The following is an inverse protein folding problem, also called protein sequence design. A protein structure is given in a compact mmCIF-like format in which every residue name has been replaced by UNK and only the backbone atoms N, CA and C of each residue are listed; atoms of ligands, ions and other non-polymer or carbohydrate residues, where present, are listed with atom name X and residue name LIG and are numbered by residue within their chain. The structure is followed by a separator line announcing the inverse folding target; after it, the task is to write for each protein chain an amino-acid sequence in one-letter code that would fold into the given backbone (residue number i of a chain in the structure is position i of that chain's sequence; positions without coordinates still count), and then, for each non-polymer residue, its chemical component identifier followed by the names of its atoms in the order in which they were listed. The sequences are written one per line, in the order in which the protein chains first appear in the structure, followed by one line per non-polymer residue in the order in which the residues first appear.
data_IF_972536871607
#
_entry.id   IF_972536871607
#
_cell.length_a   1.000
_cell.length_b   1.000
_cell.length_c   1.000
_cell.angle_alpha   90.00
_cell.angle_beta   90.00
_cell.angle_gamma   90.00
#
_symmetry.space_group_name_H-M   'P 1'
#
loop_
_entity.id
_entity.type
_entity.pdbx_description
1 polymer ?
#
# COMPACT_ATOMS: atom_id res chain seq x y z
N UNK A 1 40.95 24.10 -29.88
CA UNK A 1 41.28 25.39 -29.20
C UNK A 1 40.96 25.03 -27.70
N UNK A 2 41.97 25.25 -26.97
CA UNK A 2 42.13 24.61 -25.54
C UNK A 2 41.65 25.62 -24.84
N UNK A 3 40.44 24.80 -23.85
CA UNK A 3 39.83 26.02 -22.94
C UNK A 3 41.28 26.73 -22.03
N UNK A 4 42.10 26.39 -22.26
CA UNK A 4 43.35 27.40 -21.25
C UNK A 4 44.05 28.48 -21.87
N UNK A 5 43.87 28.73 -23.50
CA UNK A 5 44.07 29.23 -24.00
C UNK A 5 42.86 30.73 -24.04
N UNK A 6 42.10 30.23 -23.98
CA UNK A 6 40.58 31.05 -23.82
C UNK A 6 40.75 31.93 -22.52
N UNK A 7 41.10 31.71 -21.40
CA UNK A 7 41.32 31.90 -19.73
C UNK A 7 42.60 32.97 -19.63
N UNK A 8 43.81 32.10 -20.60
CA UNK A 8 45.11 33.04 -20.69
C UNK A 8 44.37 34.60 -21.65
N UNK A 9 43.69 34.31 -22.49
CA UNK A 9 43.63 35.86 -23.45
C UNK A 9 42.49 36.49 -22.64
N UNK A 10 41.65 35.99 -21.87
CA UNK A 10 40.77 37.05 -20.98
C UNK A 10 41.41 37.22 -19.88
N UNK A 11 42.31 36.70 -19.28
CA UNK A 11 43.71 37.20 -18.61
C UNK A 11 44.71 38.67 -18.96
N UNK A 12 44.90 38.11 -20.05
CA UNK A 12 45.68 39.39 -20.78
C UNK A 12 44.61 40.85 -21.22
N UNK A 13 43.50 40.21 -20.80
CA UNK A 13 42.82 42.15 -21.11
C UNK A 13 42.29 42.92 -20.53
N UNK A 14 42.86 42.40 -19.02
CA UNK A 14 42.87 42.99 -17.82
C UNK A 14 44.20 43.76 -17.61
N UNK A 15 44.02 45.22 -17.89
CA UNK A 15 45.16 45.87 -17.28
C UNK A 15 46.04 45.80 -16.24
N UNK A 16 47.23 45.80 -16.04
CA UNK A 16 47.82 45.89 -14.73
C UNK A 16 47.84 46.47 -13.81
N UNK A 17 47.07 47.65 -14.17
CA UNK A 17 46.44 48.59 -13.05
C UNK A 17 45.18 47.93 -12.04
N UNK A 18 44.63 47.15 -12.90
CA UNK A 18 43.51 46.57 -12.65
C UNK A 18 43.16 45.37 -11.46
N UNK A 19 44.38 44.54 -11.52
CA UNK A 19 45.06 44.00 -11.08
C UNK A 19 45.84 44.27 -9.83
N UNK A 20 46.51 45.31 -9.73
CA UNK A 20 46.93 45.59 -8.43
C UNK A 20 45.71 46.65 -7.52
N UNK A 21 44.58 47.45 -8.19
CA UNK A 21 44.16 47.75 -7.57
C UNK A 21 42.75 46.92 -6.67
N UNK A 22 42.32 45.29 -7.00
CA UNK A 22 41.96 44.54 -6.06
C UNK A 22 40.43 44.82 -6.52
N UNK A 23 39.77 45.15 -7.85
CA UNK A 23 38.70 45.76 -8.16
C UNK A 23 38.07 44.83 -7.97
N UNK A 24 37.67 44.17 -6.51
CA UNK A 24 36.49 43.35 -6.57
C UNK A 24 35.62 43.32 -6.94
N UNK A 25 34.51 42.61 -8.04
CA UNK A 25 33.83 42.97 -8.64
C UNK A 25 32.32 43.83 -7.59
N UNK A 26 32.29 44.96 -8.27
CA UNK A 26 31.14 45.26 -7.16
C UNK A 26 29.43 44.85 -7.04
N UNK A 27 29.92 44.24 -5.59
CA UNK A 27 28.76 43.84 -4.95
C UNK A 27 27.98 44.37 -5.15
N UNK A 28 26.74 44.27 -6.03
CA UNK A 28 25.61 44.96 -5.93
C UNK A 28 25.02 45.13 -4.72
N UNK A 29 25.32 46.37 -3.65
CA UNK A 29 24.51 46.82 -2.40
C UNK A 29 23.34 46.48 -2.48
N UNK A 30 22.77 45.33 -1.97
CA UNK A 30 21.41 44.74 -1.63
C UNK A 30 20.77 46.32 -0.86
N UNK A 31 19.48 46.49 -1.57
CA UNK A 31 18.81 47.73 -0.81
C UNK A 31 18.42 47.63 0.42
N UNK A 32 18.76 48.07 1.11
CA UNK A 32 18.75 48.35 2.46
C UNK A 32 17.59 48.13 2.98
N UNK A 33 16.49 46.57 3.85
CA UNK A 33 15.40 46.23 4.30
C UNK A 33 14.89 47.46 5.43
N UNK A 34 13.73 48.12 4.99
CA UNK A 34 13.37 48.82 5.57
C UNK A 34 12.40 48.37 6.88
N UNK A 35 13.41 48.02 8.57
CA UNK A 35 13.15 47.24 9.49
C UNK A 35 12.22 48.15 10.40
N UNK A 36 11.06 47.75 11.01
CA UNK A 36 10.52 48.57 12.11
C UNK A 36 10.88 49.13 13.13
N UNK A 37 10.61 50.00 13.69
CA UNK A 37 11.32 50.87 15.16
C UNK A 37 11.65 50.19 16.12
N UNK A 38 12.24 48.98 16.18
CA UNK A 38 12.85 48.69 17.12
C UNK A 38 13.99 49.11 17.91
N UNK A 39 14.49 48.17 18.85
CA UNK A 39 15.93 48.61 19.68
C UNK A 39 16.90 48.31 18.73
N UNK A 40 18.04 49.04 18.91
CA UNK A 40 19.09 49.13 18.07
C UNK A 40 19.48 47.63 17.59
N UNK A 41 19.74 47.13 19.27
CA UNK A 41 20.19 45.55 18.89
C UNK A 41 19.48 44.07 18.13
N UNK A 42 17.95 44.66 18.39
CA UNK A 42 17.32 43.59 17.58
C UNK A 42 17.11 44.10 16.35
N UNK A 43 17.00 45.42 15.81
CA UNK A 43 17.42 45.74 14.47
C UNK A 43 18.73 45.13 13.55
N UNK A 44 19.76 45.08 14.47
CA UNK A 44 20.77 44.42 13.60
C UNK A 44 21.01 42.94 13.72
N UNK A 45 20.55 42.28 15.07
CA UNK A 45 20.38 40.93 15.32
C UNK A 45 19.66 40.57 13.71
N UNK A 46 18.55 41.24 13.30
CA UNK A 46 17.68 41.06 12.30
C UNK A 46 18.05 41.22 11.03
N UNK A 47 18.91 42.28 10.96
CA UNK A 47 19.58 42.87 9.23
C UNK A 47 20.58 41.58 9.20
N UNK A 48 21.37 41.14 10.07
CA UNK A 48 22.50 40.11 10.10
C UNK A 48 21.70 38.76 9.71
N UNK A 49 20.74 38.32 10.38
CA UNK A 49 20.23 36.93 9.85
C UNK A 49 19.23 37.06 8.20
N UNK A 50 18.78 38.36 7.72
CA UNK A 50 18.05 38.55 7.08
C UNK A 50 19.17 38.59 5.49
N UNK A 51 20.53 39.41 6.12
CA UNK A 51 21.62 39.26 5.01
C UNK A 51 22.09 37.52 4.41
N UNK A 52 21.89 36.94 5.85
CA UNK A 52 22.47 35.53 5.36
C UNK A 52 21.27 34.19 5.87
N UNK A 53 19.87 34.46 4.81
CA UNK A 53 19.02 33.52 4.95
C UNK A 53 19.48 32.40 3.99
N UNK A 54 20.22 32.76 3.18
CA UNK A 54 20.30 31.74 2.47
C UNK A 54 21.03 30.17 2.82
N UNK A 55 22.04 30.63 3.84
CA UNK A 55 23.02 30.20 4.75
C UNK A 55 22.32 29.35 5.71
N UNK A 56 20.75 30.04 6.60
CA UNK A 56 20.03 29.41 7.36
C UNK A 56 19.31 28.93 6.80
N UNK A 57 18.84 28.81 5.44
CA UNK A 57 17.76 27.80 4.30
C UNK A 57 18.48 26.81 4.09
N UNK A 58 19.71 26.61 4.11
CA UNK A 58 20.71 25.26 3.79
C UNK A 58 20.69 24.70 5.14
N UNK A 59 21.06 25.72 6.03
CA UNK A 59 21.10 24.52 7.32
C UNK A 59 19.70 24.26 7.58
N UNK A 60 18.98 24.87 7.59
CA UNK A 60 17.04 24.49 8.16
C UNK A 60 16.82 23.32 7.38
N UNK A 61 16.99 23.10 6.09
CA UNK A 61 16.90 22.02 4.67
C UNK A 61 18.06 20.61 5.43
N UNK A 62 19.19 20.87 5.94
CA UNK A 62 19.69 20.15 6.34
C UNK A 62 19.47 19.16 7.43
N UNK A 63 18.82 20.23 8.23
CA UNK A 63 18.65 19.66 9.74
C UNK A 63 17.72 18.79 9.85
N UNK A 64 16.29 19.62 8.73
CA UNK A 64 14.86 19.12 8.32
C UNK A 64 15.32 17.45 7.44
N UNK A 65 16.10 17.51 6.86
CA UNK A 65 16.51 15.88 6.43
C UNK A 65 17.12 14.86 7.30
N UNK A 66 17.84 15.83 8.18
CA UNK A 66 18.31 14.69 9.11
C UNK A 66 17.38 13.95 9.77
N UNK A 67 16.10 14.64 10.24
CA UNK A 67 15.41 14.79 10.97
C UNK A 67 14.29 13.55 10.70
N UNK A 68 14.07 13.65 9.20
CA UNK A 68 13.15 12.80 8.49
C UNK A 68 14.07 11.58 8.14
N UNK A 69 15.49 11.38 8.11
CA UNK A 69 16.28 10.27 8.21
C UNK A 69 16.07 9.67 9.33
N UNK A 70 16.51 10.18 10.32
CA UNK A 70 16.42 9.99 11.76
C UNK A 70 14.86 9.09 12.16
N UNK A 71 14.00 10.12 11.96
CA UNK A 71 12.20 9.32 12.11
C UNK A 71 11.99 8.13 11.28
N UNK A 72 12.70 8.03 10.30
CA UNK A 72 12.77 6.41 9.51
C UNK A 72 13.27 5.52 10.02
N UNK A 73 14.52 5.81 10.36
CA UNK A 73 15.42 4.73 11.26
C UNK A 73 14.42 4.99 12.46
N UNK A 74 13.92 4.62 13.30
CA UNK A 74 13.49 4.54 14.26
C UNK A 74 11.85 4.00 14.48
N UNK A 75 11.25 4.58 13.22
CA UNK A 75 9.57 4.20 12.81
C UNK A 75 9.53 3.05 11.68
N UNK A 76 10.64 3.02 11.34
CA UNK A 76 10.44 1.83 10.39
C UNK A 76 10.32 0.32 11.16
N UNK A 77 11.36 -0.16 12.02
CA UNK A 77 11.63 -1.33 13.04
C UNK A 77 10.15 -1.38 13.84
N UNK A 78 9.77 -0.34 14.00
CA UNK A 78 8.41 -0.71 15.16
C UNK A 78 7.30 -0.84 14.10
N UNK A 79 6.83 -0.12 13.26
CA UNK A 79 5.85 -0.27 12.16
C UNK A 79 6.10 -2.13 11.68
N UNK A 80 7.72 -2.88 11.62
CA UNK A 80 7.48 -4.04 11.30
C UNK A 80 7.23 -4.72 12.27
N UNK A 81 7.61 -4.53 13.47
CA UNK A 81 7.25 -5.49 14.66
C UNK A 81 5.50 -4.98 15.00
N UNK A 82 4.77 -4.08 14.56
CA UNK A 82 3.65 -4.24 14.14
C UNK A 82 3.11 -5.21 13.76
N UNK A 83 3.43 -5.36 12.12
CA UNK A 83 3.46 -6.12 11.45
C UNK A 83 3.30 -7.55 11.55
N UNK A 84 4.88 -7.73 12.20
CA UNK A 84 4.84 -9.25 12.81
C UNK A 84 3.75 -9.69 13.95
N UNK A 85 3.60 -8.94 14.48
CA UNK A 85 2.28 -9.18 16.16
C UNK A 85 1.10 -9.12 15.43
N UNK A 86 1.11 -8.75 14.34
CA UNK A 86 -0.91 -8.70 14.00
C UNK A 86 -0.46 -9.86 13.02
N UNK A 87 0.49 -10.93 12.39
CA UNK A 87 0.33 -11.31 11.37
C UNK A 87 -0.80 -12.39 11.34
N UNK A 88 -1.59 -12.68 12.09
CA UNK A 88 -2.74 -13.60 12.53
C UNK A 88 -3.50 -13.19 11.79
N UNK A 89 -3.74 -11.69 12.28
CA UNK A 89 -4.87 -11.04 11.22
C UNK A 89 -5.02 -10.60 10.06
N UNK A 90 -3.84 -11.07 9.42
CA UNK A 90 -3.67 -10.68 7.97
C UNK A 90 -3.86 -12.41 7.24
N UNK A 91 -4.31 -13.34 8.01
CA UNK A 91 -4.99 -14.83 7.69
C UNK A 91 -5.94 -15.20 8.02
N UNK A 92 -7.35 -15.31 7.11
CA UNK A 92 -8.35 -16.40 7.87
C UNK A 92 -8.58 -17.47 8.91
N UNK A 93 -7.34 -18.23 8.70
CA UNK A 93 -7.41 -19.57 9.13
C UNK A 93 -5.99 -19.57 9.45
N UNK A 94 -5.18 -20.84 10.16
CA UNK A 94 -4.08 -21.09 10.70
C UNK A 94 -3.71 -21.82 8.48
N UNK A 95 -4.39 -22.00 8.00
CA UNK A 95 -3.87 -23.09 6.90
C UNK A 95 -5.13 -22.03 6.29
N UNK A 96 -4.16 -21.82 4.53
CA UNK A 96 -5.19 -21.39 3.29
C UNK A 96 -4.43 -22.03 2.58
N UNK A 97 -5.48 -23.22 1.85
CA UNK A 97 -5.16 -24.49 0.95
C UNK A 97 -5.65 -23.38 -0.71
N UNK A 98 -5.38 -23.16 -1.44
CA UNK A 98 -5.65 -22.70 -2.84
C UNK A 98 -5.11 -24.61 -3.54
N UNK A 99 -6.39 -24.72 -4.16
CA UNK A 99 -6.71 -26.02 -4.91
C UNK A 99 -5.78 -25.60 -6.19
N UNK A 100 -5.49 -26.24 -6.93
CA UNK A 100 -5.56 -26.22 -9.03
C UNK A 100 -6.62 -26.52 -9.62
N UNK A 101 -7.93 -27.28 -8.77
CA UNK A 101 -9.05 -27.75 -9.39
C UNK A 101 -9.89 -27.64 -8.41
N UNK A 102 -11.21 -27.59 -8.17
CA UNK A 102 -11.93 -28.08 -7.23
C UNK A 102 -12.51 -29.72 -7.51
N UNK A 103 -11.54 -30.26 -8.69
CA UNK A 103 -11.98 -31.35 -8.80
C UNK A 103 -10.59 -32.07 -9.53
N UNK A 104 -10.81 -33.57 -9.12
CA UNK A 104 -9.40 -34.90 -9.44
C UNK A 104 -9.32 -34.91 -10.57
N UNK A 105 -8.18 -35.69 -10.83
CA UNK A 105 -7.91 -35.73 -12.30
C UNK A 105 -9.00 -37.15 -12.81
N UNK A 106 -9.91 -37.62 -11.96
CA UNK A 106 -11.50 -38.30 -12.56
C UNK A 106 -12.36 -37.46 -12.58
N UNK A 107 -12.67 -36.45 -12.14
CA UNK A 107 -13.48 -35.61 -12.12
C UNK A 107 -13.97 -35.32 -11.20
N UNK A 108 -13.72 -35.86 -10.04
CA UNK A 108 -14.33 -35.97 -8.77
C UNK A 108 -14.36 -34.74 -7.85
N UNK A 109 -15.16 -34.09 -7.40
CA UNK A 109 -15.34 -33.14 -6.73
C UNK A 109 -14.18 -33.74 -5.27
N UNK A 110 -12.60 -32.86 -4.76
CA UNK A 110 -12.58 -32.73 -3.71
C UNK A 110 -13.10 -32.32 -2.47
N UNK A 111 -13.32 -33.49 -1.66
CA UNK A 111 -13.47 -33.19 -0.27
C UNK A 111 -12.62 -33.52 1.11
N UNK A 112 -12.82 -33.20 2.20
CA UNK A 112 -12.12 -33.34 3.03
C UNK A 112 -12.64 -34.13 4.22
N UNK A 113 -11.97 -35.15 5.22
CA UNK A 113 -13.07 -35.34 6.33
C UNK A 113 -12.57 -34.57 7.41
N UNK A 114 -11.65 -33.27 7.00
CA UNK A 114 -11.63 -32.62 8.26
C UNK A 114 -12.44 -31.73 8.34
N UNK A 115 -13.02 -32.11 9.60
CA UNK A 115 -14.46 -31.06 10.09
C UNK A 115 -13.91 -29.91 10.44
N UNK A 116 -12.69 -29.09 10.37
CA UNK A 116 -12.52 -27.85 10.70
C UNK A 116 -12.29 -26.83 9.35
N UNK A 117 -12.16 -27.81 8.46
CA UNK A 117 -12.33 -27.23 6.79
C UNK A 117 -13.57 -26.65 5.88
N UNK A 118 -13.10 -25.38 5.76
CA UNK A 118 -14.28 -24.43 4.94
C UNK A 118 -14.56 -24.18 4.00
N UNK A 119 -14.84 -24.57 2.87
CA UNK A 119 -14.81 -24.01 1.00
C UNK A 119 -14.66 -22.60 1.31
N UNK A 120 -13.97 -21.75 0.52
CA UNK A 120 -14.19 -20.67 0.12
C UNK A 120 -13.44 -20.52 -1.50
N UNK A 121 -14.61 -19.41 -2.37
CA UNK A 121 -14.23 -19.31 -3.94
C UNK A 121 -13.61 -18.15 -3.66
N UNK A 122 -12.57 -17.62 -4.62
CA UNK A 122 -11.95 -16.48 -4.79
C UNK A 122 -11.83 -16.06 -6.24
N UNK A 123 -12.00 -14.81 -6.99
CA UNK A 123 -11.55 -14.24 -8.20
C UNK A 123 -10.63 -12.84 -7.77
N UNK A 124 -10.43 -12.40 -8.71
CA UNK A 124 -9.63 -11.01 -8.81
C UNK A 124 -10.29 -10.05 -9.76
N UNK A 125 -10.51 -9.20 -9.20
CA UNK A 125 -11.46 -7.56 -9.99
C UNK A 125 -10.16 -6.60 -9.93
N UNK A 126 -10.63 -5.65 -11.01
CA UNK A 126 -10.06 -4.67 -10.78
C UNK A 126 -10.48 -3.25 -10.65
N UNK A 127 -10.28 -2.63 -9.59
CA UNK A 127 -10.87 -0.78 -9.10
C UNK A 127 -9.91 -0.09 -10.34
N UNK A 128 -10.56 0.04 -11.71
CA UNK A 128 -10.01 1.53 -12.50
C UNK A 128 -10.01 2.55 -11.95
N UNK A 129 -8.59 3.62 -11.57
CA UNK A 129 -8.89 4.68 -11.66
C UNK A 129 -8.07 5.76 -12.62
N UNK A 130 -8.28 6.87 -12.89
CA UNK A 130 -7.59 7.50 -13.72
C UNK A 130 -5.46 6.93 -13.43
N UNK A 131 -5.17 6.90 -12.46
CA UNK A 131 -3.66 7.14 -12.05
C UNK A 131 -3.59 5.58 -12.52
N UNK A 132 -4.37 4.93 -11.67
CA UNK A 132 -3.75 2.96 -11.59
C UNK A 132 -4.84 2.28 -11.36
N UNK A 133 -4.43 0.97 -12.29
CA UNK A 133 -5.97 0.08 -11.77
C UNK A 133 -5.27 -0.84 -10.30
N UNK A 134 -6.32 -1.13 -9.44
CA UNK A 134 -5.94 -1.37 -8.47
C UNK A 134 -6.51 -3.32 -8.66
N UNK A 135 -5.91 -3.99 -7.95
CA UNK A 135 -6.28 -5.01 -7.88
C UNK A 135 -7.37 -5.44 -6.84
N UNK A 136 -8.60 -6.31 -6.52
CA UNK A 136 -9.02 -6.29 -5.73
C UNK A 136 -10.04 -7.98 -5.62
N UNK A 137 -9.24 -8.28 -4.41
CA UNK A 137 -10.27 -9.43 -4.21
C UNK A 137 -11.44 -9.88 -3.74
N UNK A 138 -12.27 -11.09 -4.56
CA UNK A 138 -13.22 -11.04 -4.01
C UNK A 138 -13.53 -12.55 -3.83
N UNK A 139 -13.50 -12.89 -2.72
CA UNK A 139 -13.85 -13.95 -1.86
C UNK A 139 -15.60 -14.36 -1.65
N UNK A 140 -15.58 -15.61 -1.94
CA UNK A 140 -17.09 -16.29 -1.85
C UNK A 140 -16.71 -17.26 -0.24
N UNK A 141 -17.45 -16.68 0.63
CA UNK A 141 -17.56 -17.83 1.51
C UNK A 141 -18.72 -18.39 2.34
N UNK A 142 -18.61 -19.43 3.02
CA UNK A 142 -20.00 -19.68 3.82
C UNK A 142 -20.55 -18.77 4.62
N UNK A 143 -21.94 -19.05 4.86
CA UNK A 143 -22.48 -17.63 5.39
C UNK A 143 -22.75 -17.71 6.91
N UNK A 144 -22.57 -19.59 7.44
CA UNK A 144 -21.93 -19.46 8.91
C UNK A 144 -20.26 -19.68 9.67
N UNK A 145 -19.99 -19.21 8.51
CA UNK A 145 -18.10 -19.32 8.39
C UNK A 145 -17.86 -19.17 10.24
N UNK A 146 -16.58 -20.17 10.50
CA UNK A 146 -16.26 -19.97 11.84
C UNK A 146 -14.97 -19.22 11.30
N UNK A 147 -14.52 -19.36 9.90
CA UNK A 147 -13.08 -18.15 10.07
C UNK A 147 -13.67 -16.62 9.50
N UNK A 148 -14.54 -16.40 8.42
CA UNK A 148 -15.11 -14.91 8.05
C UNK A 148 -16.02 -14.78 8.73
N UNK A 149 -16.05 -13.96 9.95
CA UNK A 149 -17.34 -13.72 10.71
C UNK A 149 -18.07 -12.58 10.60
N UNK A 150 -19.16 -12.67 9.40
CA UNK A 150 -19.95 -11.19 8.67
C UNK A 150 -21.06 -11.51 9.94
N UNK A 151 -21.83 -10.57 9.96
CA UNK A 151 -23.21 -10.72 10.25
C UNK A 151 -24.42 -10.58 9.05
N UNK A 152 -25.22 -11.63 9.05
CA UNK A 152 -26.32 -11.03 8.41
C UNK A 152 -26.17 -11.52 6.85
N UNK A 153 -25.10 -12.87 7.14
CA UNK A 153 -25.08 -13.21 5.60
C UNK A 153 -25.50 -13.55 4.67
N UNK A 154 -26.73 -14.22 5.48
CA UNK A 154 -27.90 -15.24 4.95
C UNK A 154 -28.73 -14.46 4.68
N UNK A 155 -28.90 -13.09 5.09
CA UNK A 155 -29.88 -11.76 4.48
C UNK A 155 -28.96 -11.30 3.07
N UNK A 156 -28.25 -11.15 2.86
CA UNK A 156 -28.01 -10.53 2.03
C UNK A 156 -28.41 -10.74 0.74
N UNK A 157 -28.40 -9.60 -0.85
CA UNK A 157 -29.23 -10.07 -1.39
C UNK A 157 -27.55 -10.15 -2.73
N UNK A 158 -28.79 -10.71 -3.79
CA UNK A 158 -27.12 -10.87 -4.57
C UNK A 158 -26.44 -9.66 -5.12
N UNK A 159 -26.71 -8.56 -5.08
CA UNK A 159 -25.44 -7.75 -5.28
C UNK A 159 -25.28 -7.04 -4.03
N UNK A 160 -25.68 -7.24 -2.65
CA UNK A 160 -24.70 -6.73 -1.55
C UNK A 160 -23.33 -7.39 -1.11
N UNK A 161 -22.55 -6.69 -0.49
CA UNK A 161 -21.10 -7.12 -0.28
C UNK A 161 -20.49 -6.88 0.93
N UNK A 162 -20.00 -7.32 1.71
CA UNK A 162 -19.11 -6.74 2.59
C UNK A 162 -17.82 -6.31 2.33
N UNK A 163 -16.92 -5.44 2.28
CA UNK A 163 -15.69 -5.04 1.77
C UNK A 163 -14.55 -4.88 3.15
N UNK A 164 -13.12 -5.41 3.07
CA UNK A 164 -12.20 -5.10 3.85
C UNK A 164 -12.61 -3.46 4.62
N UNK A 165 -12.05 -3.47 6.15
CA UNK A 165 -11.89 -2.23 6.10
C UNK A 165 -10.77 -1.60 5.75
N UNK A 166 -9.40 -2.05 5.33
CA UNK A 166 -8.55 -1.57 4.59
C UNK A 166 -9.04 -1.15 2.96
N UNK A 167 -10.06 -1.92 2.06
CA UNK A 167 -11.04 -1.09 1.17
C UNK A 167 -11.36 0.47 1.66
N UNK A 168 -12.00 0.02 2.73
CA UNK A 168 -13.08 1.44 2.81
C UNK A 168 -12.57 2.66 3.07
N UNK A 169 -11.63 2.18 4.04
CA UNK A 169 -10.52 3.41 4.47
C UNK A 169 -9.75 3.81 3.04
N UNK A 170 -9.36 3.24 2.54
CA UNK A 170 -8.20 3.23 1.52
C UNK A 170 -9.24 4.39 0.68
N UNK A 171 -10.29 4.22 0.11
CA UNK A 171 -11.35 4.61 -0.64
C UNK A 171 -12.76 5.58 0.01
N UNK A 172 -12.54 5.55 1.25
CA UNK A 172 -13.47 6.44 1.96
C UNK A 172 -14.79 5.86 1.59
N UNK A 173 -15.09 4.50 1.23
CA UNK A 173 -16.50 3.97 1.28
C UNK A 173 -17.22 3.86 2.00
N UNK A 174 -18.82 3.71 2.32
CA UNK A 174 -19.34 3.74 3.28
C UNK A 174 -20.30 2.38 2.85
N UNK A 175 -20.81 2.27 4.16
CA UNK A 175 -22.14 1.05 4.02
C UNK A 175 -23.26 2.32 3.35
N UNK A 176 -23.68 1.63 2.52
CA UNK A 176 -24.80 1.69 1.77
C UNK A 176 -24.50 2.10 0.47
N UNK A 177 -22.73 2.45 0.01
CA UNK A 177 -22.18 3.03 -0.89
C UNK A 177 -22.25 1.47 -2.45
N UNK A 178 -22.14 2.04 -3.48
CA UNK A 178 -21.92 1.15 -4.31
C UNK A 178 -20.75 0.87 -5.29
N UNK A 179 -19.95 0.52 -5.46
CA UNK A 179 -18.47 0.12 -5.75
C UNK A 179 -18.62 -0.43 -7.43
N UNK A 180 -17.58 -0.19 -8.21
CA UNK A 180 -17.54 -0.71 -9.59
C UNK A 180 -16.46 -1.40 -9.90
N UNK A 181 -16.25 -2.36 -9.95
CA UNK A 181 -15.03 -3.46 -10.45
C UNK A 181 -15.51 -3.95 -12.11
N UNK A 182 -14.00 -3.88 -12.57
CA UNK A 182 -14.09 -4.74 -13.54
C UNK A 182 -13.18 -6.05 -13.87
N UNK A 183 -13.73 -6.50 -14.46
CA UNK A 183 -13.16 -8.12 -15.02
C UNK A 183 -11.89 -7.48 -15.66
N UNK A 184 -10.79 -8.32 -15.55
CA UNK A 184 -9.60 -8.40 -15.68
C UNK A 184 -9.14 -8.34 -17.15
N UNK A 185 -10.05 -9.49 -17.42
CA UNK A 185 -10.11 -10.00 -18.64
C UNK A 185 -10.63 -9.95 -20.18
N UNK A 186 -12.09 -9.48 -19.25
CA UNK A 186 -13.49 -9.81 -20.00
C UNK A 186 -13.61 -8.01 -19.71
N UNK A 187 -14.67 -6.94 -21.11
CA UNK A 187 -15.20 -6.10 -20.82
C UNK A 187 -16.82 -5.93 -19.88
N UNK A 188 -16.78 -6.56 -18.45
CA UNK A 188 -17.33 -6.37 -18.11
C UNK A 188 -17.37 -6.11 -16.49
N UNK A 189 -18.89 -5.56 -16.13
CA UNK A 189 -18.21 -4.35 -14.69
C UNK A 189 -19.33 -4.81 -13.98
N UNK A 190 -18.72 -5.11 -13.05
CA UNK A 190 -20.08 -5.67 -11.44
C UNK A 190 -20.02 -4.42 -10.84
N UNK A 191 -20.93 -4.71 -10.19
CA UNK A 191 -21.87 -3.16 -9.30
C UNK A 191 -22.13 -4.01 -7.97
N UNK A 192 -21.53 -3.77 -7.17
CA UNK A 192 -22.13 -4.26 -5.69
C UNK A 192 -22.09 -3.34 -4.50
N UNK A 193 -23.16 -3.85 -4.12
CA UNK A 193 -23.82 -2.72 -2.90
C UNK A 193 -22.75 -2.73 -1.54
N UNK A 194 -22.33 -2.06 -1.24
CA UNK A 194 -21.56 -1.99 0.14
C UNK A 194 -22.37 -2.04 1.54
N UNK A 195 -22.54 -3.28 2.03
CA UNK A 195 -23.75 -3.73 3.40
C UNK A 195 -22.92 -3.20 5.20
N UNK A 196 -21.43 -3.36 4.81
CA UNK A 196 -20.72 -3.53 5.85
C UNK A 196 -19.39 -3.38 5.40
N UNK A 197 -18.47 -3.19 6.60
CA UNK A 197 -17.27 -3.48 6.41
C UNK A 197 -16.56 -5.24 7.94
N UNK A 198 -15.44 -5.80 7.10
CA UNK A 198 -14.92 -6.42 7.79
C UNK A 198 -13.49 -6.47 8.20
N UNK A 199 -13.41 -6.31 9.34
CA UNK A 199 -12.12 -5.48 10.19
C UNK A 199 -10.65 -6.76 10.51
N UNK A 200 -10.96 -7.61 10.01
CA UNK A 200 -9.95 -8.84 10.26
C UNK A 200 -8.83 -8.83 8.67
N UNK A 201 -9.54 -8.25 7.42
CA UNK A 201 -8.69 -8.35 6.61
C UNK A 201 -7.61 -7.49 6.14
N UNK A 202 -6.37 -7.67 6.05
CA UNK A 202 -5.69 -6.38 5.46
C UNK A 202 -5.78 -6.04 3.96
N UNK A 203 -5.83 -7.16 3.17
CA UNK A 203 -5.66 -7.09 1.78
C UNK A 203 -7.29 -5.39 1.25
N UNK A 204 -7.21 -5.53 0.01
CA UNK A 204 -8.15 -4.93 -0.05
C UNK A 204 -9.31 -5.94 -0.76
N UNK A 205 -10.12 -6.21 -0.37
CA UNK A 205 -10.95 -7.62 -0.53
C UNK A 205 -12.55 -7.17 -0.37
N UNK A 206 -13.63 -8.19 -1.27
CA UNK A 206 -14.83 -8.05 -0.74
C UNK A 206 -15.44 -9.24 -0.71
N UNK A 207 -16.05 -9.60 -0.08
CA UNK A 207 -16.82 -11.06 0.94
C UNK A 207 -18.45 -10.87 0.56
N UNK A 208 -18.29 -12.04 -0.31
CA UNK A 208 -19.98 -12.21 0.05
C UNK A 208 -20.48 -14.03 -0.19
N UNK A 209 -21.58 -14.18 0.19
CA UNK A 209 -21.94 -15.91 0.00
C UNK A 209 -21.39 -16.96 -1.11
N UNK A 210 -20.48 -17.71 -0.95
CA UNK A 210 -20.08 -18.48 -1.58
C UNK A 210 -21.41 -18.78 -2.93
N UNK A 211 -22.85 -19.20 -2.58
CA UNK A 211 -23.78 -19.41 -3.45
C UNK A 211 -23.83 -17.79 -4.52
N UNK A 212 -24.37 -16.49 -3.67
CA UNK A 212 -24.02 -15.35 -4.83
C UNK A 212 -22.80 -14.81 -5.34
N UNK A 213 -21.65 -15.71 -4.96
CA UNK A 213 -20.30 -15.32 -5.72
C UNK A 213 -20.39 -16.17 -6.95
N UNK A 214 -20.79 -17.48 -7.21
CA UNK A 214 -20.76 -18.72 -8.06
C UNK A 214 -22.23 -18.01 -9.24
N UNK A 215 -23.28 -17.07 -8.72
CA UNK A 215 -24.10 -16.98 -9.50
C UNK A 215 -23.76 -15.78 -10.19
N UNK A 216 -23.02 -14.74 -9.29
CA UNK A 216 -22.06 -13.53 -10.01
C UNK A 216 -21.63 -13.55 -11.13
N UNK A 217 -20.45 -14.84 -11.07
CA UNK A 217 -19.37 -15.22 -11.95
C UNK A 217 -19.64 -15.88 -12.76
N UNK A 218 -20.86 -16.49 -13.02
CA UNK A 218 -21.21 -17.61 -14.11
C UNK A 218 -20.57 -19.07 -13.76
N UNK A 219 -20.12 -19.16 -12.52
CA UNK A 219 -19.12 -20.26 -12.15
C UNK A 219 -20.01 -21.44 -11.84
N UNK A 220 -19.52 -23.25 -12.12
CA UNK A 220 -20.47 -24.40 -11.91
C UNK A 220 -20.63 -24.67 -10.50
N UNK A 221 -21.89 -24.52 -10.56
CA UNK A 221 -22.35 -24.74 -9.01
C UNK A 221 -21.46 -26.21 -8.15
N UNK A 222 -21.52 -25.72 -6.59
CA UNK A 222 -20.13 -26.34 -5.83
C UNK A 222 -18.85 -25.99 -6.09
N UNK A 223 -18.33 -25.57 -7.23
CA UNK A 223 -16.65 -25.09 -7.39
C UNK A 223 -16.60 -24.12 -5.95
N UNK A 224 -15.15 -24.50 -6.37
CA UNK A 224 -14.50 -23.75 -4.83
C UNK A 224 -12.96 -23.61 -5.41
N UNK A 225 -12.17 -22.62 -4.65
CA UNK A 225 -11.02 -22.19 -4.83
C UNK A 225 -9.82 -23.06 -3.70
N UNK A 226 -10.64 -23.29 -2.82
CA UNK A 226 -9.96 -23.80 -1.73
C UNK A 226 -10.58 -24.20 -0.39
N UNK A 227 -9.54 -24.59 0.78
CA UNK A 227 -9.89 -24.54 2.12
C UNK A 227 -9.64 -23.88 2.88
N UNK A 228 -10.06 -23.01 4.40
CA UNK A 228 -9.54 -22.64 5.21
C UNK A 228 -9.66 -23.89 6.61
N UNK A 229 -8.78 -23.71 6.89
CA UNK A 229 -8.62 -24.51 8.29
C UNK A 229 -7.54 -24.25 9.49
N UNK A 230 -7.89 -24.27 10.36
CA UNK A 230 -7.30 -24.34 11.96
C UNK A 230 -6.21 -25.69 11.99
N UNK A 231 -6.97 -26.68 11.21
CA UNK A 231 -5.45 -27.59 11.46
C UNK A 231 -5.32 -28.28 9.98
N UNK A 232 -3.92 -29.02 10.13
CA UNK A 232 -3.54 -29.60 8.99
C UNK A 232 -3.91 -30.62 7.96
N UNK A 233 -5.25 -30.09 7.04
CA UNK A 233 -5.34 -30.88 5.66
C UNK A 233 -4.40 -32.31 5.55
N UNK A 234 -4.19 -33.30 5.26
CA UNK A 234 -3.88 -34.68 5.25
C UNK A 234 -4.45 -35.83 4.00
N UNK A 235 -5.64 -35.78 4.29
CA UNK A 235 -6.71 -36.27 3.05
C UNK A 235 -6.42 -35.93 1.64
N UNK A 236 -5.95 -34.57 1.23
CA UNK A 236 -5.62 -33.92 0.08
C UNK A 236 -4.04 -34.54 -0.31
N UNK A 237 -4.22 -35.01 -2.29
CA UNK A 237 -3.29 -35.16 -2.29
C UNK A 237 -2.01 -33.69 -2.49
N UNK A 238 -1.30 -34.06 -2.54
CA UNK A 238 -0.44 -32.69 -2.54
C UNK A 238 -0.17 -31.91 -4.48
N UNK A 239 -0.65 -32.93 -4.74
CA UNK A 239 -0.64 -33.15 -6.51
C UNK A 239 -1.99 -31.76 -6.84
N UNK A 240 -3.07 -31.87 -6.34
CA UNK A 240 -3.92 -31.14 -6.37
C UNK A 240 -3.86 -29.50 -6.06
N UNK A 241 -2.88 -29.51 -4.72
CA UNK A 241 -3.32 -28.32 -4.16
C UNK A 241 -1.96 -27.52 -4.95
N UNK A 242 -2.59 -26.11 -4.92
CA UNK A 242 -1.80 -25.56 -5.75
C UNK A 242 -0.53 -24.52 -4.92
N UNK A 243 -1.00 -24.23 -3.94
CA UNK A 243 -0.50 -23.32 -3.10
C UNK A 243 -0.88 -23.87 -1.20
N UNK A 244 -0.06 -23.72 -0.36
CA UNK A 244 -0.80 -23.54 1.09
C UNK A 244 -0.07 -22.57 1.63
N UNK A 245 -0.84 -21.56 2.16
CA UNK A 245 -0.47 -20.15 2.54
C UNK A 245 -0.79 -20.24 4.37
N UNK A 246 0.20 -20.09 4.93
CA UNK A 246 -0.04 -20.47 6.45
C UNK A 246 0.83 -19.17 7.56
N UNK A 247 0.70 -19.12 8.66
CA UNK A 247 1.22 -17.83 9.36
C UNK A 247 2.70 -17.84 9.70
N UNK A 248 2.87 -19.07 9.76
CA UNK A 248 4.81 -19.38 9.16
C UNK A 248 5.10 -18.91 8.23
N UNK A 249 4.43 -18.77 6.73
CA UNK A 249 4.77 -18.33 5.81
C UNK A 249 5.13 -17.26 5.69
N UNK A 250 3.74 -16.45 6.15
CA UNK A 250 4.35 -14.94 6.07
C UNK A 250 4.76 -13.87 7.07
N UNK A 251 5.13 -15.03 8.32
CA UNK A 251 6.01 -14.21 9.51
C UNK A 251 7.52 -14.27 8.91
N UNK A 252 7.49 -15.65 8.14
CA UNK A 252 9.12 -15.60 7.27
C UNK A 252 9.84 -14.26 6.26
N UNK A 253 8.07 -14.33 5.68
CA UNK A 253 8.27 -12.79 4.65
C UNK A 253 8.80 -11.73 5.63
N UNK A 254 8.25 -11.65 6.67
CA UNK A 254 8.38 -10.30 7.19
C UNK A 254 9.80 -10.37 7.61
N UNK A 255 10.44 -11.79 8.35
CA UNK A 255 11.37 -11.47 8.88
C UNK A 255 12.82 -11.64 7.82
N UNK A 256 12.43 -11.61 6.35
CA UNK A 256 13.53 -11.38 5.59
C UNK A 256 13.40 -10.21 5.02
N UNK A 257 12.60 -9.39 5.55
CA UNK A 257 12.85 -7.95 5.52
C UNK A 257 13.24 -6.90 6.16
N UNK A 258 13.75 -7.69 6.74
CA UNK A 258 14.67 -7.11 8.46
C UNK A 258 16.15 -7.26 7.86
#
# INVERSE_FOLDING_TARGET
MDDKTIVIIRMMQHTPLQFLRHDLKKTKRKKAMRLPRWSFMSRFRLRIMFQNVANYLILFVGIFFIMVMLAMAVGMPDTLDYYKKNTDSMMFAKYQYVLKSYVDADGNVLETDNSDAEKFDMTSLLRRSDDFDEEVSVYGVETDSAYVKLKDMDSLKDNEVYISDSFADKYGIKPGDTIKLDAQYEKKTYKFKVKGTYDKSQSIAVFMPIEHFADTFDFADGRFSGFLSDTKIKDIDESNIATTITIRDITKMADQLD
#
